data_IF_386824551622
#
_entry.id   IF_386824551622
#
_cell.length_a   1.000
_cell.length_b   1.000
_cell.length_c   1.000
_cell.angle_alpha   90.00
_cell.angle_beta   90.00
_cell.angle_gamma   90.00
#
_symmetry.space_group_name_H-M   'P 1'
#
loop_
_entity.id
_entity.type
_entity.pdbx_description
1 polymer ?
#
# COMPACT_ATOMS: atom_id res chain seq x y z
N UNK A 1 -98.46 71.19 151.09
CA UNK A 1 -98.20 72.22 152.10
C UNK A 1 -96.58 72.18 152.14
N UNK A 2 -95.91 73.08 152.37
CA UNK A 2 -96.04 74.80 152.44
C UNK A 2 -95.14 75.32 152.65
N UNK A 3 -95.18 76.80 152.51
CA UNK A 3 -94.16 78.06 152.80
C UNK A 3 -93.73 77.89 154.28
N UNK A 4 -92.67 78.77 154.46
CA UNK A 4 -93.05 79.57 155.79
C UNK A 4 -91.48 80.58 156.25
N UNK A 5 -91.98 81.81 155.38
CA UNK A 5 -91.92 82.85 156.35
C UNK A 5 -91.05 83.61 157.30
N UNK A 6 -90.58 84.90 156.81
CA UNK A 6 -90.13 85.83 157.58
C UNK A 6 -88.32 86.28 158.72
N UNK A 7 -88.00 87.27 158.77
CA UNK A 7 -87.68 88.40 159.00
C UNK A 7 -86.81 88.87 159.55
N UNK A 8 -86.63 90.25 159.03
CA UNK A 8 -85.83 91.51 160.00
C UNK A 8 -84.73 91.59 159.27
N UNK A 9 -84.21 92.63 158.38
CA UNK A 9 -84.23 94.18 158.80
C UNK A 9 -83.33 94.81 159.67
N UNK A 10 -81.76 95.25 158.97
CA UNK A 10 -81.68 96.62 158.58
C UNK A 10 -80.67 97.11 159.43
N UNK A 11 -79.32 97.48 159.02
CA UNK A 11 -78.85 98.66 158.46
C UNK A 11 -77.38 98.63 157.88
N UNK A 12 -77.03 99.39 157.12
CA UNK A 12 -76.55 99.49 156.04
C UNK A 12 -74.75 100.29 156.36
N UNK A 13 -73.93 99.66 155.62
CA UNK A 13 -73.29 100.78 155.02
C UNK A 13 -71.80 99.92 154.53
N UNK A 14 -71.96 100.30 152.70
CA UNK A 14 -71.11 99.42 151.92
C UNK A 14 -69.68 98.60 152.57
N UNK A 15 -69.40 97.29 152.44
CA UNK A 15 -68.28 96.43 152.34
C UNK A 15 -67.59 96.29 150.86
N UNK A 16 -66.43 96.93 151.03
CA UNK A 16 -65.23 96.90 149.89
C UNK A 16 -64.76 95.96 149.65
N UNK A 17 -64.72 94.50 149.46
CA UNK A 17 -64.71 93.19 149.55
C UNK A 17 -65.40 92.26 148.57
N UNK A 18 -66.73 93.25 148.08
CA UNK A 18 -67.53 92.67 147.29
C UNK A 18 -67.21 93.57 145.82
N UNK A 19 -66.43 94.45 145.65
CA UNK A 19 -66.07 94.66 144.58
C UNK A 19 -65.08 93.43 144.50
N UNK A 20 -64.30 93.40 145.17
CA UNK A 20 -62.56 92.66 144.87
C UNK A 20 -62.96 91.13 144.18
N UNK A 21 -63.86 90.75 144.88
CA UNK A 21 -64.59 89.39 144.24
C UNK A 21 -65.35 89.56 142.88
N UNK A 22 -65.76 90.38 142.37
CA UNK A 22 -66.34 90.66 140.73
C UNK A 22 -65.34 91.40 139.94
N UNK A 23 -64.43 91.82 140.58
CA UNK A 23 -63.36 92.59 139.43
C UNK A 23 -62.15 90.61 139.87
N UNK A 24 -62.42 89.67 140.48
CA UNK A 24 -61.79 88.31 140.08
C UNK A 24 -62.51 87.56 139.41
N UNK A 25 -63.87 87.45 139.27
CA UNK A 25 -64.63 87.04 138.56
C UNK A 25 -64.91 87.73 137.25
N UNK A 26 -64.71 89.22 136.79
CA UNK A 26 -64.76 89.58 135.51
C UNK A 26 -63.55 89.17 134.88
N UNK A 27 -61.99 89.45 135.39
CA UNK A 27 -60.98 88.97 135.17
C UNK A 27 -61.13 87.50 134.72
N UNK A 28 -61.89 86.50 135.35
CA UNK A 28 -61.64 84.99 135.41
C UNK A 28 -62.73 84.53 133.61
N UNK A 29 -63.73 85.66 133.68
CA UNK A 29 -64.94 85.49 132.72
C UNK A 29 -64.13 85.59 131.37
N UNK A 30 -63.37 87.15 131.40
CA UNK A 30 -62.15 87.52 130.43
C UNK A 30 -61.38 86.92 129.85
N UNK A 31 -60.91 86.11 130.56
CA UNK A 31 -59.63 85.08 130.74
C UNK A 31 -60.06 83.84 130.23
N UNK A 32 -61.71 83.29 130.20
CA UNK A 32 -62.64 82.24 129.66
C UNK A 32 -62.67 82.68 128.62
N UNK A 33 -63.26 84.35 128.37
CA UNK A 33 -63.56 84.40 126.98
C UNK A 33 -62.06 84.67 126.22
N UNK A 34 -61.31 84.46 126.40
CA UNK A 34 -59.75 84.43 125.69
C UNK A 34 -59.41 83.03 125.31
N UNK A 35 -60.02 82.63 125.96
CA UNK A 35 -59.32 80.98 125.99
C UNK A 35 -60.41 79.94 125.08
N UNK A 36 -61.95 80.45 125.38
CA UNK A 36 -62.55 79.66 124.45
C UNK A 36 -62.56 80.89 122.75
N UNK A 37 -62.61 81.70 122.61
CA UNK A 37 -62.13 82.33 121.16
C UNK A 37 -60.25 81.60 120.97
N UNK A 38 -59.38 81.31 121.48
CA UNK A 38 -58.67 80.88 120.89
C UNK A 38 -58.71 79.39 120.87
N UNK A 39 -59.42 78.75 121.88
CA UNK A 39 -59.88 76.83 121.28
C UNK A 39 -60.85 77.24 119.88
N UNK A 40 -61.77 78.13 120.05
CA UNK A 40 -62.32 78.30 118.25
C UNK A 40 -61.23 78.53 117.26
N UNK A 41 -60.04 79.21 117.31
CA UNK A 41 -59.17 79.96 116.48
C UNK A 41 -58.18 77.85 116.30
N UNK A 42 -57.68 77.46 117.22
CA UNK A 42 -57.08 76.60 117.25
C UNK A 42 -57.68 75.38 116.30
N UNK A 43 -58.95 75.07 116.67
CA UNK A 43 -60.34 73.90 116.01
C UNK A 43 -60.22 74.89 114.75
N UNK A 44 -60.28 75.72 114.48
CA UNK A 44 -60.23 76.07 112.76
C UNK A 44 -59.13 75.63 112.34
N UNK A 45 -57.89 75.64 112.63
CA UNK A 45 -56.22 76.06 112.62
C UNK A 45 -56.20 74.11 111.84
N UNK A 46 -56.77 73.68 113.13
CA UNK A 46 -56.86 72.02 113.09
C UNK A 46 -57.57 71.54 111.79
N UNK A 47 -59.17 71.82 111.80
CA UNK A 47 -59.00 71.51 110.47
C UNK A 47 -59.23 72.29 109.46
N UNK A 48 -58.07 73.01 109.26
CA UNK A 48 -57.72 73.60 107.89
C UNK A 48 -56.41 72.42 107.47
N UNK A 49 -55.86 72.33 108.90
CA UNK A 49 -54.37 71.17 108.15
C UNK A 49 -54.91 69.60 108.24
N UNK A 50 -56.37 68.81 108.79
CA UNK A 50 -56.84 67.87 108.65
C UNK A 50 -57.21 68.13 106.86
N UNK A 51 -57.84 69.06 106.59
CA UNK A 51 -58.14 69.69 104.92
C UNK A 51 -57.43 69.31 104.39
N UNK A 52 -55.65 70.13 104.34
CA UNK A 52 -54.62 70.11 103.73
C UNK A 52 -53.84 68.56 103.80
N UNK A 53 -53.72 67.82 105.03
CA UNK A 53 -53.38 66.20 104.78
C UNK A 53 -54.74 65.38 104.02
N UNK A 54 -55.76 65.27 104.28
CA UNK A 54 -56.74 64.52 103.20
C UNK A 54 -56.44 65.00 101.63
N UNK A 55 -56.40 66.09 101.51
CA UNK A 55 -56.25 66.61 99.88
C UNK A 55 -54.65 66.09 99.55
N UNK A 56 -53.42 66.27 100.51
CA UNK A 56 -52.27 65.45 99.70
C UNK A 56 -52.35 63.67 100.11
N UNK A 57 -53.23 63.54 100.85
CA UNK A 57 -52.99 61.75 100.48
C UNK A 57 -54.16 61.47 99.55
N UNK A 58 -54.43 62.15 99.31
CA UNK A 58 -55.69 61.97 97.89
C UNK A 58 -54.87 61.86 96.87
N UNK A 59 -53.96 62.99 96.03
CA UNK A 59 -52.82 63.26 95.18
C UNK A 59 -51.68 62.09 95.53
N UNK A 60 -51.20 61.58 96.52
CA UNK A 60 -50.21 60.54 96.79
C UNK A 60 -51.05 59.35 96.55
N UNK A 61 -52.24 59.33 96.43
CA UNK A 61 -53.06 58.02 96.21
C UNK A 61 -53.29 57.87 94.49
N UNK A 62 -53.44 58.79 94.23
CA UNK A 62 -53.48 59.01 92.41
C UNK A 62 -51.99 58.89 91.81
N UNK A 63 -51.14 59.42 92.51
CA UNK A 63 -49.54 59.37 92.02
C UNK A 63 -48.91 57.88 92.18
N UNK A 64 -49.67 57.23 93.03
CA UNK A 64 -49.85 55.50 93.22
C UNK A 64 -50.03 55.01 92.38
N UNK A 65 -51.81 55.59 91.87
CA UNK A 65 -52.12 54.67 91.19
C UNK A 65 -51.61 54.91 89.74
N UNK A 66 -50.92 56.01 89.27
CA UNK A 66 -50.45 56.16 88.35
C UNK A 66 -48.96 55.40 87.69
N UNK A 67 -48.26 55.09 89.11
CA UNK A 67 -46.82 54.35 89.08
C UNK A 67 -47.12 53.08 88.95
N UNK A 68 -48.49 52.52 89.74
CA UNK A 68 -48.37 51.42 89.46
C UNK A 68 -48.74 50.90 88.31
N UNK A 69 -49.44 51.83 87.30
CA UNK A 69 -49.84 51.57 86.19
C UNK A 69 -48.59 51.61 84.96
N UNK A 70 -47.73 52.78 85.04
CA UNK A 70 -46.56 52.77 84.40
C UNK A 70 -45.57 51.39 84.87
N UNK A 71 -45.69 50.66 86.00
CA UNK A 71 -45.21 50.01 86.70
C UNK A 71 -45.30 48.71 85.26
N UNK A 72 -47.18 48.30 85.51
CA UNK A 72 -47.62 47.32 84.58
C UNK A 72 -47.67 47.72 82.97
N UNK A 73 -46.89 48.85 82.05
CA UNK A 73 -46.71 49.43 80.68
C UNK A 73 -45.40 48.49 80.63
N UNK A 74 -44.76 49.08 82.08
CA UNK A 74 -43.30 48.93 81.60
C UNK A 74 -42.69 47.45 81.53
N UNK A 75 -43.49 46.67 82.57
CA UNK A 75 -43.53 44.99 82.55
C UNK A 75 -43.63 44.67 81.29
N UNK A 76 -44.81 45.31 80.64
CA UNK A 76 -45.69 44.45 78.97
C UNK A 76 -44.28 44.79 78.23
N UNK A 77 -43.70 45.74 78.27
CA UNK A 77 -42.97 46.45 77.01
C UNK A 77 -41.44 45.43 77.07
N UNK A 78 -41.02 45.26 78.78
CA UNK A 78 -39.72 44.51 79.00
C UNK A 78 -40.14 42.93 78.47
N UNK A 79 -41.13 42.40 78.60
CA UNK A 79 -41.60 40.97 77.69
C UNK A 79 -42.03 41.02 76.38
N UNK A 80 -42.62 41.63 76.30
CA UNK A 80 -42.33 42.21 74.51
C UNK A 80 -41.12 42.18 73.92
N UNK A 81 -40.10 43.36 74.27
CA UNK A 81 -39.09 43.12 73.89
C UNK A 81 -37.84 41.91 74.53
N UNK A 82 -37.98 41.32 75.04
CA UNK A 82 -37.38 40.02 75.75
C UNK A 82 -37.98 38.93 74.41
N UNK A 83 -39.18 39.12 73.99
CA UNK A 83 -39.63 38.04 72.96
C UNK A 83 -39.20 38.08 71.59
N UNK A 84 -38.80 39.32 71.26
CA UNK A 84 -38.36 39.89 69.95
C UNK A 84 -36.72 39.77 70.04
N UNK A 85 -35.94 39.81 71.11
CA UNK A 85 -34.34 39.52 71.57
C UNK A 85 -34.25 38.16 71.03
N UNK A 86 -34.89 37.36 71.55
CA UNK A 86 -35.28 35.78 71.29
C UNK A 86 -35.59 35.28 70.05
N UNK A 87 -36.40 35.99 69.45
CA UNK A 87 -36.53 35.56 67.67
C UNK A 87 -35.48 36.00 66.91
N UNK A 88 -34.54 37.16 67.50
CA UNK A 88 -33.57 37.48 66.30
C UNK A 88 -32.60 37.04 66.71
N UNK A 89 -32.04 36.33 68.64
CA UNK A 89 -31.45 35.31 68.10
C UNK A 89 -31.26 34.10 67.26
N UNK A 90 -33.18 33.81 67.22
CA UNK A 90 -33.05 32.03 66.43
C UNK A 90 -32.70 32.41 65.07
N UNK A 91 -33.10 33.87 64.66
CA UNK A 91 -32.83 34.33 63.11
C UNK A 91 -31.60 34.18 62.60
N UNK A 92 -30.70 35.06 63.34
CA UNK A 92 -29.16 35.26 63.60
C UNK A 92 -28.74 33.78 63.41
N UNK A 93 -29.33 32.54 64.55
CA UNK A 93 -28.46 31.55 63.93
C UNK A 93 -28.47 30.94 63.13
N UNK A 94 -30.17 30.90 62.22
CA UNK A 94 -30.40 30.28 61.02
C UNK A 94 -29.81 30.55 60.00
N UNK A 95 -29.73 32.45 59.59
CA UNK A 95 -28.35 32.36 58.61
C UNK A 95 -27.43 32.21 58.71
N UNK A 96 -26.64 32.26 60.34
CA UNK A 96 -25.47 31.48 60.47
C UNK A 96 -25.18 30.05 59.51
N UNK A 97 -25.91 29.39 59.89
CA UNK A 97 -26.13 27.94 59.20
C UNK A 97 -26.48 28.01 57.76
N UNK A 98 -27.37 29.07 57.41
CA UNK A 98 -27.31 29.45 55.91
C UNK A 98 -26.27 29.85 55.08
N UNK A 99 -25.10 30.66 55.62
CA UNK A 99 -24.14 30.81 55.35
C UNK A 99 -22.89 29.98 55.32
N UNK A 100 -22.90 29.28 56.21
CA UNK A 100 -22.22 28.19 56.28
C UNK A 100 -22.24 27.03 54.75
N UNK A 101 -23.63 26.36 54.84
CA UNK A 101 -24.10 25.64 53.79
C UNK A 101 -23.84 26.01 52.54
N UNK A 102 -24.04 27.35 51.63
CA UNK A 102 -24.15 28.28 51.25
C UNK A 102 -22.15 28.50 50.55
N UNK A 103 -21.55 28.38 51.53
CA UNK A 103 -20.26 28.34 51.47
C UNK A 103 -19.57 26.64 51.23
N UNK A 104 -19.81 26.13 51.48
CA UNK A 104 -19.97 24.35 51.31
C UNK A 104 -20.06 24.55 49.90
N UNK A 105 -21.34 24.88 49.61
CA UNK A 105 -21.58 24.71 47.96
C UNK A 105 -21.29 25.02 46.45
N UNK A 106 -20.47 26.59 47.53
CA UNK A 106 -19.63 27.34 46.94
C UNK A 106 -18.16 26.33 46.28
N UNK A 107 -17.77 25.47 47.45
CA UNK A 107 -16.50 25.30 47.42
C UNK A 107 -16.81 23.63 46.70
N UNK A 108 -17.96 23.23 46.61
CA UNK A 108 -18.15 21.76 45.74
C UNK A 108 -18.09 22.70 44.40
N UNK A 109 -18.74 23.23 44.28
CA UNK A 109 -19.37 24.11 42.60
C UNK A 109 -17.76 24.29 42.30
N UNK A 110 -16.80 24.91 42.75
CA UNK A 110 -15.64 25.33 42.55
C UNK A 110 -14.86 24.13 42.02
N UNK A 111 -14.93 23.08 43.06
CA UNK A 111 -14.09 21.71 42.97
C UNK A 111 -14.17 20.87 41.34
N UNK A 112 -15.91 21.51 41.49
CA UNK A 112 -16.56 20.59 40.05
C UNK A 112 -16.06 21.29 38.80
N UNK A 113 -16.20 22.57 39.31
CA UNK A 113 -15.48 23.38 38.05
C UNK A 113 -14.11 23.48 37.67
N UNK A 114 -13.54 22.84 38.24
CA UNK A 114 -11.83 22.57 38.30
C UNK A 114 -11.62 20.94 37.63
N UNK A 115 -12.37 20.39 37.73
CA UNK A 115 -12.53 18.88 37.23
C UNK A 115 -12.85 19.06 35.83
N UNK A 116 -13.94 19.54 35.50
CA UNK A 116 -14.27 19.68 33.91
C UNK A 116 -13.64 20.41 33.43
N UNK A 117 -12.86 21.47 33.88
CA UNK A 117 -11.75 22.26 33.12
C UNK A 117 -10.50 21.19 32.54
N UNK A 118 -10.14 20.17 33.68
CA UNK A 118 -8.96 19.58 33.69
C UNK A 118 -9.37 18.78 32.17
N UNK A 119 -11.08 18.38 32.17
CA UNK A 119 -11.65 17.07 30.85
C UNK A 119 -11.21 17.93 29.99
N UNK A 120 -11.85 19.52 29.82
CA UNK A 120 -11.78 20.12 28.38
C UNK A 120 -10.57 20.01 27.83
N UNK A 121 -9.35 20.26 28.77
CA UNK A 121 -8.11 20.42 28.60
C UNK A 121 -7.58 19.34 27.85
N UNK A 122 -8.20 17.79 28.63
CA UNK A 122 -7.78 16.44 27.69
C UNK A 122 -8.33 16.03 26.58
N UNK A 123 -9.86 16.78 26.55
CA UNK A 123 -10.39 16.76 25.55
C UNK A 123 -9.63 17.20 24.39
N UNK A 124 -9.30 18.21 24.39
CA UNK A 124 -9.05 19.22 23.41
C UNK A 124 -7.28 18.71 23.07
N UNK A 125 -6.51 18.10 23.66
CA UNK A 125 -5.41 17.60 23.41
C UNK A 125 -5.68 16.49 22.61
N UNK A 126 -6.35 15.92 23.11
CA UNK A 126 -7.50 14.53 22.01
C UNK A 126 -7.20 15.25 20.75
N UNK A 127 -8.61 15.67 20.97
CA UNK A 127 -8.69 16.65 19.71
C UNK A 127 -7.44 16.81 18.48
N UNK A 128 -6.52 17.22 19.18
CA UNK A 128 -5.14 17.65 18.14
C UNK A 128 -4.82 16.53 17.93
N UNK A 129 -4.38 15.32 18.61
CA UNK A 129 -3.80 14.28 18.30
C UNK A 129 -4.60 13.67 17.19
N UNK A 130 -5.94 13.13 17.09
CA UNK A 130 -6.53 13.11 15.83
C UNK A 130 -6.44 13.50 14.78
N UNK A 131 -6.48 15.28 14.78
CA UNK A 131 -6.39 15.84 13.69
C UNK A 131 -5.30 15.75 13.06
N UNK A 132 -4.37 15.35 13.64
CA UNK A 132 -2.20 15.17 13.53
C UNK A 132 -2.43 13.74 12.82
N UNK A 133 -3.50 13.24 13.48
CA UNK A 133 -3.17 11.47 12.83
C UNK A 133 -3.82 11.78 11.34
N UNK A 134 -5.38 12.09 11.47
CA UNK A 134 -5.88 12.08 10.11
C UNK A 134 -5.25 12.69 9.13
N UNK A 135 -4.15 14.00 9.20
CA UNK A 135 -3.37 14.60 8.45
C UNK A 135 -2.30 13.61 7.76
N UNK A 136 -1.77 12.81 9.13
CA UNK A 136 -0.58 11.90 8.35
C UNK A 136 -1.02 10.72 7.54
N UNK A 137 -2.27 9.77 7.56
CA UNK A 137 -3.25 9.27 6.93
C UNK A 137 -3.63 9.47 5.75
N UNK A 138 -4.17 10.68 5.51
CA UNK A 138 -4.15 11.87 4.30
C UNK A 138 -2.97 11.74 3.43
N UNK A 139 -1.67 12.33 3.92
CA UNK A 139 -0.88 11.90 3.22
C UNK A 139 -0.44 10.85 2.84
N UNK A 140 -0.35 9.57 3.47
CA UNK A 140 -0.08 8.44 3.30
C UNK A 140 -0.77 7.84 1.87
N UNK A 141 -2.31 8.28 1.74
CA UNK A 141 -2.97 8.52 1.13
C UNK A 141 -2.63 8.33 -0.32
N UNK A 142 -2.55 9.97 -0.44
CA UNK A 142 -1.82 10.80 -1.36
C UNK A 142 -0.51 10.04 -2.22
N UNK A 143 0.13 9.30 -1.14
CA UNK A 143 1.21 8.76 -1.90
C UNK A 143 1.11 7.69 -2.71
N UNK A 144 -0.11 6.74 -1.51
CA UNK A 144 0.14 5.60 -2.34
C UNK A 144 -0.98 5.41 -3.37
N UNK A 145 -1.85 6.54 -3.31
CA UNK A 145 -2.53 6.92 -5.02
C UNK A 145 -1.15 6.94 -6.20
N UNK A 146 -0.37 7.59 -5.45
CA UNK A 146 0.65 8.59 -6.82
C UNK A 146 1.29 6.56 -7.75
N UNK A 147 1.87 5.94 -6.30
CA UNK A 147 2.51 4.92 -6.54
C UNK A 147 1.53 3.77 -7.54
N UNK A 148 0.17 3.61 -7.01
CA UNK A 148 -0.94 2.99 -7.94
C UNK A 148 -0.83 3.38 -9.44
N UNK A 149 -0.81 4.83 -9.52
CA UNK A 149 -0.62 5.08 -10.86
C UNK A 149 0.37 5.43 -11.37
N UNK A 150 1.51 4.98 -10.79
CA UNK A 150 3.08 4.44 -11.41
C UNK A 150 2.76 3.09 -11.76
N UNK A 151 2.20 2.27 -11.22
CA UNK A 151 1.97 0.40 -11.16
C UNK A 151 1.60 0.17 -12.32
N UNK A 152 0.28 1.41 -12.52
CA UNK A 152 -0.75 1.28 -13.74
C UNK A 152 0.05 1.36 -15.50
N UNK A 153 1.08 2.56 -14.82
CA UNK A 153 1.56 2.85 -16.16
C UNK A 153 2.57 1.37 -16.50
N UNK A 154 3.24 1.36 -15.59
CA UNK A 154 4.49 0.15 -16.17
C UNK A 154 4.14 -1.34 -16.40
N UNK A 155 2.39 -1.18 -15.44
CA UNK A 155 1.34 -2.62 -16.10
C UNK A 155 1.31 -2.55 -17.75
N UNK A 156 0.98 -0.88 -18.26
CA UNK A 156 0.69 -0.93 -19.69
C UNK A 156 2.14 -1.27 -20.33
N UNK A 157 2.84 -0.27 -19.97
CA UNK A 157 4.40 -0.32 -20.84
C UNK A 157 4.54 -2.14 -20.89
N UNK A 158 4.19 -2.63 -19.71
CA UNK A 158 4.88 -4.32 -19.98
C UNK A 158 4.11 -5.37 -20.93
N UNK A 159 2.61 -4.57 -21.04
CA UNK A 159 1.40 -5.56 -21.61
C UNK A 159 2.00 -5.14 -23.35
N UNK A 160 2.42 -3.65 -23.81
CA UNK A 160 2.72 -3.57 -24.83
C UNK A 160 4.06 -4.25 -25.03
N UNK A 161 5.11 -4.27 -24.66
CA UNK A 161 6.50 -5.03 -24.87
C UNK A 161 6.19 -6.36 -25.03
N UNK A 162 5.42 -7.05 -24.19
CA UNK A 162 5.08 -7.91 -24.35
C UNK A 162 4.22 -8.22 -26.04
N UNK A 163 3.37 -8.32 -26.23
CA UNK A 163 2.46 -7.64 -27.36
C UNK A 163 3.89 -7.84 -28.53
N UNK A 164 4.70 -6.40 -28.53
CA UNK A 164 5.81 -6.48 -29.54
C UNK A 164 6.01 -7.75 -29.40
N UNK A 165 6.94 -8.08 -28.87
CA UNK A 165 7.89 -9.24 -28.64
C UNK A 165 6.97 -10.83 -29.01
N UNK A 166 5.96 -10.78 -28.61
CA UNK A 166 4.89 -12.38 -29.06
C UNK A 166 4.77 -12.22 -30.66
N UNK A 167 4.52 -10.90 -31.48
CA UNK A 167 4.53 -10.43 -33.02
C UNK A 167 5.93 -10.42 -33.28
N UNK A 168 6.99 -10.11 -32.86
CA UNK A 168 8.50 -10.59 -33.07
C UNK A 168 8.69 -12.22 -33.14
N UNK A 169 8.20 -13.08 -32.24
CA UNK A 169 8.63 -14.01 -31.96
C UNK A 169 7.38 -15.67 -33.33
N UNK A 170 6.47 -14.43 -33.67
CA UNK A 170 5.46 -14.98 -34.69
C UNK A 170 6.52 -14.68 -36.50
N UNK A 171 6.68 -14.12 -36.38
CA UNK A 171 7.77 -13.20 -37.89
C UNK A 171 9.23 -14.26 -37.55
N UNK A 172 9.91 -14.33 -36.46
CA UNK A 172 11.27 -15.26 -36.48
C UNK A 172 10.09 -16.60 -36.50
N UNK A 173 9.80 -17.11 -36.27
CA UNK A 173 9.05 -18.35 -36.45
C UNK A 173 8.36 -18.76 -38.11
N UNK A 174 7.95 -17.89 -38.79
CA UNK A 174 7.94 -17.72 -40.15
C UNK A 174 9.01 -17.29 -41.23
N UNK A 175 9.80 -17.04 -40.43
CA UNK A 175 11.19 -16.50 -41.27
C UNK A 175 12.18 -18.06 -41.24
N UNK A 176 11.83 -18.20 -39.51
CA UNK A 176 13.10 -19.98 -40.02
C UNK A 176 12.04 -20.92 -40.47
N UNK A 177 10.73 -21.17 -40.56
CA UNK A 177 9.89 -21.76 -41.30
C UNK A 177 10.30 -21.81 -43.29
N UNK A 178 10.56 -20.72 -43.46
CA UNK A 178 11.13 -20.11 -44.90
C UNK A 178 12.48 -20.97 -45.36
N UNK A 179 13.48 -19.98 -43.69
CA UNK A 179 14.30 -20.72 -44.15
C UNK A 179 14.78 -22.46 -44.42
N UNK A 180 13.92 -22.95 -43.55
CA UNK A 180 14.17 -24.65 -43.00
C UNK A 180 13.36 -24.75 -45.03
N UNK A 181 12.62 -24.72 -45.23
CA UNK A 181 12.02 -24.79 -46.42
C UNK A 181 12.59 -24.72 -48.12
N UNK A 182 13.69 -23.68 -48.10
CA UNK A 182 14.18 -22.92 -49.09
C UNK A 182 16.00 -23.90 -48.80
N UNK A 183 16.14 -24.84 -47.52
CA UNK A 183 17.35 -25.29 -47.23
C UNK A 183 17.33 -26.86 -47.65
N UNK A 184 15.81 -27.32 -47.25
CA UNK A 184 15.80 -28.17 -47.89
C UNK A 184 15.62 -28.37 -49.20
N UNK A 185 15.10 -27.17 -50.10
CA UNK A 185 14.85 -26.76 -51.66
C UNK A 185 16.73 -27.02 -52.42
N UNK A 186 17.51 -26.42 -51.54
CA UNK A 186 18.60 -26.12 -51.99
C UNK A 186 19.32 -27.57 -51.67
N UNK A 187 19.26 -28.34 -50.50
CA UNK A 187 19.96 -29.56 -50.43
C UNK A 187 19.31 -30.84 -51.33
N UNK A 188 17.74 -31.07 -52.18
CA UNK A 188 17.38 -31.28 -53.23
C UNK A 188 18.53 -31.01 -54.45
N UNK A 189 18.55 -29.62 -54.83
CA UNK A 189 18.72 -29.36 -56.00
C UNK A 189 20.22 -29.89 -56.08
N UNK A 190 21.00 -29.58 -55.22
CA UNK A 190 22.39 -29.89 -55.11
C UNK A 190 22.51 -31.61 -55.24
N UNK A 191 21.57 -32.34 -54.51
CA UNK A 191 22.39 -33.50 -54.80
C UNK A 191 21.92 -33.69 -56.30
N UNK A 192 20.73 -33.59 -57.14
CA UNK A 192 20.18 -33.51 -58.02
C UNK A 192 21.66 -32.80 -59.29
N UNK A 193 22.67 -32.02 -58.81
CA UNK A 193 23.47 -31.29 -59.34
C UNK A 193 24.77 -32.77 -59.50
N UNK A 194 24.80 -33.17 -58.12
CA UNK A 194 25.70 -33.92 -58.12
C UNK A 194 25.46 -35.05 -58.71
N UNK A 195 24.51 -35.59 -58.76
CA UNK A 195 23.88 -36.73 -59.87
C UNK A 195 24.49 -36.28 -61.08
N UNK A 196 24.18 -35.13 -62.11
CA UNK A 196 24.51 -34.85 -62.98
C UNK A 196 25.87 -34.24 -63.62
N UNK A 197 26.44 -34.56 -62.31
CA UNK A 197 27.62 -33.85 -62.47
C UNK A 197 28.65 -35.15 -62.37
N UNK A 198 28.13 -36.73 -61.85
CA UNK A 198 28.87 -37.41 -61.64
C UNK A 198 29.56 -38.35 -62.57
N UNK A 199 29.02 -38.02 -63.99
CA UNK A 199 29.60 -38.40 -65.15
C UNK A 199 30.87 -37.58 -65.52
N UNK A 200 30.63 -36.41 -65.40
CA UNK A 200 31.50 -35.59 -66.16
C UNK A 200 33.27 -35.82 -65.02
N UNK A 201 32.77 -35.91 -63.55
CA UNK A 201 34.00 -36.40 -62.99
C UNK A 201 34.40 -37.35 -63.18
N UNK A 202 34.22 -38.28 -63.27
CA UNK A 202 34.82 -39.44 -64.34
C UNK A 202 35.52 -39.05 -65.39
N UNK A 203 35.14 -38.55 -66.30
CA UNK A 203 35.45 -38.04 -67.68
C UNK A 203 36.80 -36.80 -67.11
N UNK A 204 36.86 -36.35 -66.28
CA UNK A 204 37.64 -35.39 -65.78
C UNK A 204 39.18 -36.04 -65.41
N UNK A 205 38.71 -36.95 -64.32
CA UNK A 205 39.60 -37.73 -63.95
C UNK A 205 40.53 -38.57 -64.80
N UNK A 206 39.43 -39.28 -65.85
CA UNK A 206 40.52 -39.95 -67.39
C UNK A 206 41.31 -38.77 -68.13
N UNK A 207 40.92 -37.55 -67.79
CA UNK A 207 42.00 -36.45 -68.86
C UNK A 207 42.81 -35.99 -68.15
N UNK A 208 42.78 -36.18 -67.03
CA UNK A 208 43.75 -36.16 -65.88
C UNK A 208 45.07 -37.29 -66.21
N UNK A 209 44.62 -38.41 -65.82
CA UNK A 209 45.91 -39.31 -66.00
C UNK A 209 46.06 -39.32 -67.39
N UNK A 210 44.87 -39.39 -68.60
CA UNK A 210 45.81 -39.16 -69.73
C UNK A 210 46.62 -38.00 -70.23
N UNK A 211 46.44 -37.11 -69.93
CA UNK A 211 47.05 -35.93 -69.70
C UNK A 211 49.01 -36.19 -68.95
N UNK A 212 49.16 -36.60 -68.01
CA UNK A 212 50.29 -37.37 -67.37
C UNK A 212 50.97 -38.33 -68.14
N UNK A 213 49.75 -39.21 -68.81
CA UNK A 213 50.92 -40.37 -69.33
C UNK A 213 51.26 -40.33 -71.15
N UNK A 214 50.50 -39.08 -71.58
CA UNK A 214 50.51 -38.79 -72.80
C UNK A 214 52.01 -38.94 -73.65
N UNK A 215 52.84 -38.78 -73.27
CA UNK A 215 54.45 -38.78 -73.25
C UNK A 215 54.98 -40.23 -73.23
N UNK A 216 54.50 -40.98 -73.04
CA UNK A 216 54.70 -42.39 -72.56
C UNK A 216 53.87 -43.17 -74.08
N UNK A 217 53.05 -42.36 -74.38
CA UNK A 217 51.95 -42.96 -75.61
C UNK A 217 52.49 -42.36 -76.90
N UNK A 218 53.23 -43.31 -77.74
CA UNK A 218 53.80 -43.01 -78.88
C UNK A 218 52.47 -42.81 -80.08
N UNK A 219 51.53 -42.66 -79.90
CA UNK A 219 50.59 -41.91 -81.14
C UNK A 219 51.17 -41.10 -81.75
N UNK A 220 51.43 -41.21 -83.38
CA UNK A 220 51.76 -40.02 -84.24
C UNK A 220 50.66 -39.40 -84.37
N UNK A 221 49.41 -39.67 -83.65
CA UNK A 221 48.12 -39.07 -84.14
C UNK A 221 48.10 -37.66 -83.30
N UNK A 222 48.93 -37.62 -82.17
CA UNK A 222 48.01 -36.38 -81.45
C UNK A 222 49.06 -35.37 -81.99
N UNK A 223 49.26 -34.13 -83.60
CA UNK A 223 49.29 -33.29 -83.36
C UNK A 223 47.86 -32.43 -83.98
N UNK A 224 46.53 -33.00 -84.08
CA UNK A 224 45.69 -32.06 -84.38
C UNK A 224 43.89 -33.08 -83.41
N UNK A 225 44.32 -34.07 -82.44
CA UNK A 225 43.01 -34.15 -81.68
C UNK A 225 43.03 -33.04 -80.26
N UNK A 226 41.75 -32.42 -80.09
CA UNK A 226 42.17 -31.44 -78.79
C UNK A 226 41.05 -31.98 -77.83
N UNK A 227 40.31 -33.27 -78.25
CA UNK A 227 39.60 -33.41 -77.22
C UNK A 227 39.60 -35.10 -76.89
N UNK A 228 39.35 -35.01 -75.22
CA UNK A 228 39.75 -36.95 -74.94
C UNK A 228 38.28 -37.89 -75.65
N UNK A 229 37.20 -37.12 -76.26
CA UNK A 229 36.45 -38.24 -77.13
C UNK A 229 37.25 -38.57 -78.51
N UNK A 230 37.75 -38.18 -78.78
CA UNK A 230 38.69 -38.34 -79.90
C UNK A 230 40.02 -39.18 -79.90
N UNK A 231 40.21 -38.88 -78.46
CA UNK A 231 41.48 -40.03 -77.99
C UNK A 231 40.77 -41.66 -77.66
N UNK A 232 39.70 -41.59 -77.22
CA UNK A 232 38.85 -42.54 -76.94
C UNK A 232 38.37 -43.38 -78.15
N UNK A 233 37.92 -42.53 -79.03
CA UNK A 233 37.07 -43.07 -80.30
C UNK A 233 38.44 -43.58 -81.24
N UNK A 234 39.58 -42.85 -80.65
CA UNK A 234 40.81 -43.55 -81.70
C UNK A 234 41.46 -45.06 -81.20
N UNK A 235 41.60 -45.03 -79.96
CA UNK A 235 41.65 -46.10 -79.48
C UNK A 235 40.81 -47.52 -79.36
N UNK A 236 39.47 -46.90 -79.28
CA UNK A 236 38.26 -47.84 -79.64
C UNK A 236 38.00 -48.29 -81.69
N UNK A 237 38.48 -47.40 -82.26
CA UNK A 237 38.89 -47.42 -83.90
C UNK A 237 39.58 -48.35 -84.24
N UNK A 238 40.86 -48.78 -83.35
CA UNK A 238 41.78 -49.82 -84.06
C UNK A 238 42.37 -50.64 -82.75
N UNK A 239 41.64 -51.12 -82.17
CA UNK A 239 41.40 -51.66 -81.12
C UNK A 239 42.36 -52.81 -80.83
N UNK A 240 43.19 -53.51 -81.74
CA UNK A 240 44.02 -54.48 -82.28
C UNK A 240 45.75 -54.20 -82.25
N UNK A 241 45.66 -52.89 -82.79
CA UNK A 241 47.49 -52.34 -82.51
C UNK A 241 47.63 -51.51 -81.23
N UNK A 242 46.61 -50.20 -81.15
CA UNK A 242 46.72 -49.72 -80.22
C UNK A 242 46.41 -50.13 -78.43
N UNK A 243 45.85 -50.69 -78.40
CA UNK A 243 45.65 -51.47 -76.69
C UNK A 243 46.31 -52.91 -76.60
N UNK A 244 47.61 -53.47 -77.34
CA UNK A 244 48.61 -54.26 -77.59
C UNK A 244 49.76 -53.29 -77.39
N UNK A 245 50.05 -52.14 -78.44
CA UNK A 245 51.17 -51.44 -77.81
C UNK A 245 50.62 -50.79 -76.71
N UNK A 246 49.61 -50.36 -76.23
CA UNK A 246 49.62 -49.87 -74.82
C UNK A 246 49.97 -50.43 -73.66
N UNK A 247 49.22 -51.78 -73.69
CA UNK A 247 49.79 -52.46 -72.88
C UNK A 247 50.87 -53.05 -72.65
N UNK A 248 51.75 -53.40 -73.97
CA UNK A 248 53.38 -53.43 -74.24
C UNK A 248 53.93 -52.70 -73.17
N UNK A 249 53.99 -51.49 -73.45
CA UNK A 249 54.08 -50.04 -73.03
C UNK A 249 53.77 -49.89 -71.44
N UNK A 250 52.90 -50.53 -70.74
CA UNK A 250 52.35 -50.11 -69.41
C UNK A 250 53.23 -51.20 -68.88
N UNK A 251 53.50 -52.61 -69.39
CA UNK A 251 53.92 -53.37 -68.98
C UNK A 251 55.51 -53.49 -68.78
N UNK A 252 56.03 -52.48 -69.97
CA UNK A 252 57.65 -52.41 -70.03
C UNK A 252 57.66 -50.49 -68.91
N UNK A 253 56.85 -49.91 -68.53
CA UNK A 253 56.99 -48.62 -68.07
C UNK A 253 56.91 -49.10 -66.44
N UNK A 254 55.99 -50.49 -66.23
CA UNK A 254 55.53 -51.24 -64.67
C UNK A 254 56.89 -51.85 -64.33
N UNK A 255 58.21 -52.35 -65.41
CA UNK A 255 59.60 -52.91 -65.21
C UNK A 255 60.13 -51.43 -64.73
N UNK A 256 60.16 -49.88 -64.76
CA UNK A 256 61.19 -49.20 -63.79
C UNK A 256 60.08 -48.32 -62.74
N UNK A 257 60.64 -49.16 -61.62
CA UNK A 257 60.54 -48.74 -60.17
C UNK A 257 60.41 -47.67 -59.80
N UNK A 258 61.16 -46.27 -60.15
CA UNK A 258 61.61 -44.83 -60.47
C UNK A 258 60.62 -44.05 -61.02
N UNK A 259 59.18 -44.93 -61.62
CA UNK A 259 58.31 -44.02 -61.94
C UNK A 259 57.07 -44.97 -61.93
N UNK A 260 55.84 -43.79 -61.55
CA UNK A 260 54.44 -44.19 -61.36
C UNK A 260 53.48 -44.21 -62.83
N UNK A 261 54.50 -44.11 -63.83
CA UNK A 261 54.27 -43.99 -64.73
C UNK A 261 53.15 -45.39 -65.61
N UNK A 262 53.71 -46.61 -65.31
CA UNK A 262 53.37 -47.85 -65.83
C UNK A 262 52.01 -47.86 -64.44
N UNK A 263 51.83 -47.61 -63.15
CA UNK A 263 50.84 -47.17 -62.78
C UNK A 263 49.78 -46.96 -63.06
N UNK A 264 50.00 -45.45 -63.26
CA UNK A 264 49.24 -44.52 -64.16
C UNK A 264 48.76 -45.13 -65.59
N UNK A 265 49.13 -45.65 -66.67
CA UNK A 265 48.93 -46.50 -67.73
C UNK A 265 47.81 -47.58 -67.36
N UNK A 266 48.19 -48.16 -66.07
CA UNK A 266 47.04 -49.01 -65.88
C UNK A 266 45.55 -48.44 -65.37
N UNK A 267 45.97 -47.44 -64.47
CA UNK A 267 44.40 -46.80 -64.22
C UNK A 267 43.69 -46.39 -65.54
N UNK A 268 45.16 -45.81 -66.46
CA UNK A 268 44.15 -44.76 -67.18
C UNK A 268 43.74 -46.23 -68.26
N UNK A 269 43.54 -47.30 -68.97
CA UNK A 269 43.52 -48.43 -69.19
C UNK A 269 42.05 -49.22 -68.54
N UNK A 270 42.11 -48.84 -66.98
CA UNK A 270 40.77 -49.65 -65.95
C UNK A 270 39.66 -48.73 -66.10
N UNK A 271 40.68 -46.98 -66.48
CA UNK A 271 39.06 -46.01 -66.78
C UNK A 271 38.59 -46.13 -68.16
N UNK A 272 39.31 -46.09 -68.95
CA UNK A 272 39.01 -46.21 -70.16
C UNK A 272 38.06 -47.63 -70.68
N UNK A 273 38.49 -48.44 -70.12
CA UNK A 273 37.63 -50.04 -69.67
C UNK A 273 36.34 -50.03 -69.33
N UNK A 274 35.93 -49.05 -68.16
CA UNK A 274 34.74 -48.77 -67.10
C UNK A 274 34.17 -47.54 -68.03
N UNK A 275 34.61 -46.76 -68.78
CA UNK A 275 33.71 -45.62 -69.86
C UNK A 275 33.62 -46.37 -70.98
N UNK A 276 33.81 -47.52 -71.31
CA UNK A 276 33.46 -47.97 -72.71
C UNK A 276 32.22 -49.17 -72.18
N UNK A 277 32.09 -50.11 -70.77
CA UNK A 277 30.77 -50.41 -70.13
C UNK A 277 29.42 -49.57 -70.40
N UNK A 278 30.10 -48.13 -70.11
CA UNK A 278 28.55 -47.50 -69.98
C UNK A 278 27.47 -47.59 -71.20
N UNK A 279 26.49 -47.70 -70.64
CA UNK A 279 25.15 -48.12 -71.76
C UNK A 279 24.81 -47.40 -72.60
N UNK A 280 25.56 -45.44 -73.02
CA UNK A 280 24.97 -45.00 -73.92
C UNK A 280 26.39 -45.58 -75.05
N UNK A 281 26.98 -45.94 -74.95
CA UNK A 281 27.96 -46.89 -76.07
C UNK A 281 26.84 -48.33 -76.62
N UNK A 282 26.49 -47.80 -77.42
CA UNK A 282 25.33 -49.01 -78.08
C UNK A 282 26.42 -49.57 -79.17
N UNK A 283 26.56 -51.02 -79.42
CA UNK A 283 27.04 -51.59 -80.13
C UNK A 283 26.12 -51.92 -81.44
N UNK A 284 26.96 -51.35 -83.03
CA UNK A 284 26.09 -51.54 -84.34
C UNK A 284 26.05 -53.16 -84.80
N UNK A 285 24.68 -53.42 -85.19
CA UNK A 285 24.52 -54.81 -85.41
C UNK A 285 25.40 -54.93 -86.79
N UNK A 286 25.61 -56.13 -87.00
CA UNK A 286 26.80 -56.43 -87.79
C UNK A 286 26.13 -56.29 -89.28
N UNK A 287 26.89 -55.86 -90.25
CA UNK A 287 26.56 -55.53 -91.71
C UNK A 287 26.74 -57.22 -92.39
N UNK A 288 25.26 -57.75 -92.82
CA UNK A 288 25.64 -59.07 -93.67
C UNK A 288 26.26 -59.60 -94.07
N UNK A 289 27.05 -59.62 -94.69
CA UNK A 289 28.31 -59.85 -95.29
C UNK A 289 29.44 -60.42 -95.22
N UNK A 290 29.51 -61.43 -93.83
CA UNK A 290 30.90 -61.48 -93.16
C UNK A 290 30.33 -63.29 -92.97
N UNK A 291 31.90 -63.73 -93.31
CA UNK A 291 32.38 -65.28 -92.99
C UNK A 291 31.87 -65.59 -91.60
N UNK A 292 30.75 -66.76 -92.00
CA UNK A 292 30.52 -67.65 -90.50
C UNK A 292 31.34 -68.12 -89.89
N UNK A 293 32.70 -68.73 -90.52
CA UNK A 293 33.75 -69.28 -90.15
C UNK A 293 33.97 -68.54 -88.54
N UNK A 294 34.35 -67.36 -88.65
CA UNK A 294 34.71 -66.40 -87.32
C UNK A 294 33.93 -66.46 -86.08
N UNK A 295 33.12 -67.38 -86.54
CA UNK A 295 31.89 -68.01 -85.11
C UNK A 295 32.78 -69.31 -84.02
N UNK A 296 33.64 -68.35 -83.40
CA UNK A 296 33.99 -69.38 -82.49
C UNK A 296 33.87 -68.76 -80.82
N UNK A 297 32.24 -68.27 -80.43
CA UNK A 297 32.51 -68.16 -78.77
C UNK A 297 32.79 -68.66 -78.08
N UNK A 298 33.69 -68.60 -76.77
CA UNK A 298 34.03 -69.22 -75.89
C UNK A 298 34.20 -69.07 -74.38
N UNK A 299 33.28 -69.60 -73.66
CA UNK A 299 33.11 -69.28 -72.11
C UNK A 299 34.14 -69.06 -71.23
N UNK A 300 34.23 -68.82 -70.38
CA UNK A 300 35.12 -68.96 -69.06
C UNK A 300 36.48 -67.88 -68.98
N UNK A 301 36.67 -67.09 -68.08
CA UNK A 301 37.67 -66.64 -66.65
C UNK A 301 38.39 -67.96 -66.18
N UNK A 302 39.94 -67.33 -66.91
CA UNK A 302 40.69 -68.70 -65.94
C UNK A 302 41.50 -67.73 -64.82
N UNK A 303 42.00 -68.23 -63.56
CA UNK A 303 42.55 -67.93 -62.11
C UNK A 303 43.62 -66.98 -62.28
N UNK A 304 43.89 -66.10 -63.50
CA UNK A 304 44.87 -65.32 -63.43
C UNK A 304 44.09 -63.59 -63.49
N UNK A 305 43.33 -63.44 -63.21
CA UNK A 305 42.67 -62.19 -63.25
C UNK A 305 43.30 -61.18 -64.65
N UNK A 306 43.14 -62.06 -65.62
CA UNK A 306 44.03 -61.72 -67.47
C UNK A 306 43.18 -61.96 -68.10
N UNK A 307 42.24 -60.91 -68.71
CA UNK A 307 41.58 -61.21 -69.47
C UNK A 307 42.08 -61.44 -71.38
N UNK A 308 41.14 -62.12 -72.06
CA UNK A 308 41.67 -63.09 -73.18
C UNK A 308 40.32 -62.74 -74.00
N UNK A 309 40.67 -61.68 -74.65
CA UNK A 309 39.77 -61.72 -76.19
C UNK A 309 38.56 -60.27 -76.08
N UNK A 310 38.95 -59.54 -77.01
CA UNK A 310 37.31 -58.40 -76.74
C UNK A 310 36.66 -58.53 -78.18
N UNK A 311 36.18 -58.25 -79.05
CA UNK A 311 35.50 -58.66 -80.27
C UNK A 311 34.75 -57.03 -80.09
N UNK A 312 35.33 -56.15 -80.58
CA UNK A 312 34.33 -55.10 -80.59
C UNK A 312 33.97 -54.40 -81.89
N UNK A 313 32.97 -54.86 -82.34
CA UNK A 313 31.80 -54.58 -83.60
C UNK A 313 31.46 -52.90 -83.18
N UNK A 314 31.84 -52.27 -84.15
CA UNK A 314 31.57 -50.30 -84.23
C UNK A 314 30.98 -49.91 -83.16
N UNK A 315 30.80 -49.17 -82.98
CA UNK A 315 29.91 -48.30 -81.19
C UNK A 315 29.45 -46.90 -82.33
N UNK A 316 28.27 -46.45 -81.73
CA UNK A 316 27.75 -45.43 -81.69
C UNK A 316 27.60 -44.70 -79.77
N UNK A 317 28.20 -43.09 -79.78
CA UNK A 317 28.07 -42.81 -78.52
C UNK A 317 26.77 -42.09 -78.58
N UNK A 318 25.69 -41.74 -78.04
CA UNK A 318 24.78 -41.29 -77.83
C UNK A 318 23.59 -41.20 -79.23
N UNK A 319 23.70 -42.08 -80.12
CA UNK A 319 23.55 -42.01 -81.45
C UNK A 319 24.01 -40.78 -82.22
N UNK A 320 24.26 -40.27 -82.03
CA UNK A 320 25.37 -38.61 -82.92
C UNK A 320 26.94 -39.29 -83.68
N UNK A 321 27.40 -40.14 -83.08
CA UNK A 321 28.72 -40.10 -84.03
C UNK A 321 29.08 -41.86 -83.93
N UNK A 322 29.43 -42.33 -85.45
CA UNK A 322 29.54 -43.71 -85.77
C UNK A 322 30.94 -44.05 -86.03
N UNK A 323 31.35 -44.74 -85.50
CA UNK A 323 32.50 -45.62 -85.63
C UNK A 323 32.90 -47.50 -86.40
N UNK A 324 33.56 -47.54 -87.67
CA UNK A 324 33.68 -48.49 -88.18
C UNK A 324 34.84 -48.88 -87.24
N UNK A 325 35.09 -50.21 -87.23
CA UNK A 325 36.42 -51.15 -87.27
C UNK A 325 36.36 -52.69 -87.16
N UNK A 326 37.18 -53.67 -88.11
CA UNK A 326 36.98 -55.12 -88.21
C UNK A 326 38.34 -55.06 -87.48
N UNK A 327 38.28 -56.05 -86.50
CA UNK A 327 39.23 -56.81 -85.83
C UNK A 327 39.45 -58.20 -85.91
N UNK A 328 39.97 -58.85 -87.22
CA UNK A 328 40.21 -60.64 -87.07
C UNK A 328 41.32 -60.85 -86.25
N UNK A 329 41.38 -61.58 -85.20
CA UNK A 329 42.92 -62.08 -84.68
C UNK A 329 43.09 -63.45 -84.77
N UNK A 330 43.96 -63.59 -85.87
CA UNK A 330 43.94 -64.92 -86.58
C UNK A 330 45.17 -65.05 -85.81
N UNK A 331 44.90 -66.80 -85.76
CA UNK A 331 46.55 -67.81 -85.20
C UNK A 331 47.03 -67.40 -83.58
#
# INVERSE_FOLDING_TARGET
MGRFFGKSSNDTQENSKDAQRKEEALKAQEEITKLKEENTKLKDELKTEKDKLTKANAELTDKNKALITDKENLTNQLNASQKQVKELEQSQQVLKNEKAELLREKENLNNQLNVLQKQVNELKNSQQVLENEKVELTNKITELSKEKDNLAKEKTELTEKNKALTTDKEKLNTDLSTAKSQAEQTSQKLNELEQKHAPYKKLERLYEVFLEVKGCLNFNFVPQTHSAMDLIASVLSDSKYYLESLYNKASQELSDKRSDKGEKLAELFDLLFEYVKDNKFERLKEPSAYDPTCKKLYPEQNTSSKMQRVVLIGYTYDKKTTYYTIVDMGS
#
